data_IF_862769994788
#
_entry.id   IF_862769994788
#
_cell.length_a   1.000
_cell.length_b   1.000
_cell.length_c   1.000
_cell.angle_alpha   90.00
_cell.angle_beta   90.00
_cell.angle_gamma   90.00
#
_symmetry.space_group_name_H-M   'P 1'
#
loop_
_entity.id
_entity.type
_entity.pdbx_description
1 polymer ?
#
# COMPACT_ATOMS: atom_id res chain seq x y z
N UNK A 1 8.42 49.26 -1.61
CA UNK A 1 7.64 49.32 -2.76
C UNK A 1 6.98 51.07 -3.76
N UNK A 2 6.56 50.98 -4.92
CA UNK A 2 6.18 52.00 -5.83
C UNK A 2 4.74 52.36 -5.05
N UNK A 3 4.50 54.40 -4.59
CA UNK A 3 3.21 54.38 -4.61
C UNK A 3 2.82 54.76 -6.19
N UNK A 4 1.24 53.74 -6.58
CA UNK A 4 0.61 54.21 -7.53
C UNK A 4 0.48 54.96 -8.36
N UNK A 5 0.70 56.33 -7.09
CA UNK A 5 -0.16 57.72 -7.78
C UNK A 5 0.83 58.76 -8.29
N UNK A 6 2.27 58.29 -7.31
CA UNK A 6 3.16 59.01 -8.20
C UNK A 6 4.93 58.64 -8.20
N UNK A 7 5.10 57.36 -8.30
CA UNK A 7 6.35 56.19 -8.06
C UNK A 7 7.23 56.77 -7.33
N UNK A 8 6.43 57.39 -5.96
CA UNK A 8 8.10 57.70 -5.26
C UNK A 8 7.95 56.27 -4.22
N UNK A 9 9.38 56.06 -3.88
CA UNK A 9 9.51 54.95 -3.39
C UNK A 9 9.62 55.02 -1.71
N UNK A 10 8.41 53.92 -1.70
CA UNK A 10 8.46 53.80 -0.16
C UNK A 10 9.03 52.80 0.81
N UNK A 11 10.36 53.13 1.30
CA UNK A 11 11.03 51.94 1.70
C UNK A 11 10.16 51.38 3.27
N UNK A 12 9.41 52.44 3.88
CA UNK A 12 8.99 51.68 5.13
C UNK A 12 7.42 51.88 5.02
N UNK A 13 6.89 50.99 5.95
CA UNK A 13 4.95 50.30 6.16
C UNK A 13 4.71 51.72 6.66
N UNK A 14 4.22 52.57 5.47
CA UNK A 14 3.27 53.99 6.12
C UNK A 14 1.75 53.59 5.31
N UNK A 15 1.00 54.17 5.89
CA UNK A 15 -0.54 54.51 5.55
C UNK A 15 -0.86 55.14 4.41
N UNK A 16 -0.07 55.78 4.52
CA UNK A 16 -0.17 57.31 3.31
C UNK A 16 1.19 57.01 2.64
N UNK A 17 1.49 57.78 1.10
CA UNK A 17 2.59 58.23 0.69
C UNK A 17 2.84 59.39 0.76
N UNK A 18 4.03 59.54 1.38
CA UNK A 18 4.81 60.85 2.52
C UNK A 18 4.65 62.08 1.37
N UNK A 19 4.91 61.41 -0.20
CA UNK A 19 4.91 63.10 -0.80
C UNK A 19 3.66 63.13 -1.50
N UNK A 20 2.73 62.35 -1.87
CA UNK A 20 0.91 62.74 -2.18
C UNK A 20 0.32 62.27 -1.71
N UNK A 21 0.28 62.01 -0.34
CA UNK A 21 -0.81 61.80 0.37
C UNK A 21 -1.85 60.48 -0.19
N UNK A 22 -1.66 59.68 -0.81
CA UNK A 22 -2.16 58.71 -1.23
C UNK A 22 -2.45 57.65 -0.14
N UNK A 23 -3.52 56.76 -0.02
CA UNK A 23 -3.85 55.70 0.60
C UNK A 23 -2.84 54.67 0.51
N UNK A 24 -2.05 53.83 0.91
CA UNK A 24 -1.68 52.38 0.89
C UNK A 24 -2.19 51.72 1.79
N UNK A 25 -3.32 51.94 2.91
CA UNK A 25 -3.17 50.52 3.70
C UNK A 25 -4.03 49.44 2.58
N UNK A 26 -4.63 49.71 2.04
CA UNK A 26 -5.34 48.72 1.03
C UNK A 26 -4.36 47.90 0.09
N UNK A 27 -3.00 48.33 -0.30
CA UNK A 27 -2.11 47.66 -0.62
C UNK A 27 -0.98 46.78 -0.10
N UNK A 28 -1.02 47.16 1.06
CA UNK A 28 -1.19 45.74 2.31
C UNK A 28 -1.60 44.74 2.84
N UNK A 29 -3.00 45.19 2.98
CA UNK A 29 -3.91 44.10 3.39
C UNK A 29 -4.22 42.97 2.27
N UNK A 30 -3.74 43.26 0.95
CA UNK A 30 -3.84 42.52 0.00
C UNK A 30 -2.45 42.05 -0.09
N UNK A 31 -1.23 42.36 0.44
CA UNK A 31 -0.21 41.74 0.24
C UNK A 31 -0.12 40.33 1.98
N UNK A 32 -0.76 41.14 2.80
CA UNK A 32 -0.96 40.32 3.93
C UNK A 32 -1.77 38.84 3.49
N UNK A 33 -3.28 38.91 2.46
CA UNK A 33 -3.81 38.05 2.23
C UNK A 33 -3.05 37.21 1.28
N UNK A 34 -2.20 37.88 0.37
CA UNK A 34 -1.73 36.89 -0.75
C UNK A 34 -0.25 35.86 -0.27
N UNK A 35 0.26 36.04 1.07
CA UNK A 35 0.94 35.69 1.98
C UNK A 35 0.12 34.70 2.72
N UNK A 36 -0.99 34.97 3.41
CA UNK A 36 -1.79 34.06 3.88
C UNK A 36 -2.12 32.81 3.28
N UNK A 37 -2.84 32.91 1.75
CA UNK A 37 -3.12 32.30 0.86
C UNK A 37 -1.68 31.41 0.12
N UNK A 38 -0.70 31.77 0.40
CA UNK A 38 0.89 31.42 -0.52
C UNK A 38 0.98 30.41 0.88
N UNK A 39 0.61 30.72 2.30
CA UNK A 39 1.40 29.64 3.41
C UNK A 39 0.38 28.85 4.02
N UNK A 40 -0.60 28.83 3.59
CA UNK A 40 -1.76 27.28 3.49
C UNK A 40 -1.95 26.73 2.55
N UNK A 41 -1.42 27.15 0.86
CA UNK A 41 -1.07 25.96 0.08
C UNK A 41 0.27 25.48 0.12
N UNK A 42 0.88 25.99 1.13
CA UNK A 42 2.64 25.77 1.49
C UNK A 42 2.53 24.61 2.40
N UNK A 43 1.12 24.89 3.49
CA UNK A 43 1.00 23.98 4.28
C UNK A 43 0.06 22.79 4.31
N UNK A 44 -0.71 22.90 3.29
CA UNK A 44 -1.25 21.69 2.76
C UNK A 44 -0.43 21.40 1.54
N UNK A 45 0.54 21.53 1.13
CA UNK A 45 1.15 20.56 0.32
C UNK A 45 2.70 20.21 1.29
N UNK A 46 2.86 20.58 2.35
CA UNK A 46 3.71 19.97 3.14
C UNK A 46 3.20 18.57 3.93
N UNK A 47 1.77 18.99 4.40
CA UNK A 47 1.11 17.99 4.96
C UNK A 47 0.83 16.84 4.10
N UNK A 48 0.29 17.27 2.59
CA UNK A 48 0.35 16.21 1.83
C UNK A 48 1.71 15.35 1.14
N UNK A 49 2.89 16.20 1.49
CA UNK A 49 4.22 15.68 1.12
C UNK A 49 4.70 14.60 2.52
N UNK A 50 3.92 15.29 3.54
CA UNK A 50 4.43 14.20 4.79
C UNK A 50 3.81 13.05 5.10
N UNK A 51 2.46 13.06 5.01
CA UNK A 51 1.40 12.10 4.29
C UNK A 51 2.35 11.25 3.27
N UNK A 52 2.58 11.32 2.17
CA UNK A 52 3.17 10.85 1.33
C UNK A 52 4.77 10.40 2.31
N UNK A 53 5.26 11.07 2.59
CA UNK A 53 6.98 10.35 3.45
C UNK A 53 6.51 9.44 4.54
N UNK A 54 5.22 9.45 5.35
CA UNK A 54 5.43 8.47 6.28
C UNK A 54 4.78 7.02 5.77
N UNK A 55 4.58 7.21 4.56
CA UNK A 55 3.94 5.88 3.68
C UNK A 55 5.26 5.18 2.70
N UNK A 56 6.43 6.10 2.50
CA UNK A 56 7.08 5.52 2.14
C UNK A 56 8.55 5.31 2.48
N UNK A 57 8.13 4.67 4.00
CA UNK A 57 9.50 3.98 4.51
C UNK A 57 9.71 2.42 3.99
N UNK A 58 10.21 2.43 3.21
CA UNK A 58 11.71 1.65 2.52
C UNK A 58 10.93 0.52 1.65
N UNK A 59 10.22 1.03 0.76
CA UNK A 59 9.62 -0.42 -0.61
C UNK A 59 10.96 -0.76 -1.38
N UNK A 60 10.90 -1.70 -0.95
CA UNK A 60 12.14 -1.93 -2.22
C UNK A 60 10.91 -2.47 -3.66
N UNK A 61 10.42 -1.75 -4.02
CA UNK A 61 9.35 -1.89 -4.77
C UNK A 61 9.78 -1.48 -6.40
N UNK A 62 9.86 -2.19 -7.14
CA UNK A 62 10.05 -2.03 -8.61
C UNK A 62 8.60 -0.98 -9.07
N UNK A 63 8.99 0.11 -8.91
CA UNK A 63 7.81 1.60 -9.11
C UNK A 63 7.06 1.37 -11.07
N UNK A 64 7.84 0.13 -11.56
CA UNK A 64 7.32 0.05 -12.87
C UNK A 64 5.81 -1.04 -13.03
N UNK A 65 5.49 -1.55 -12.20
CA UNK A 65 4.71 -2.51 -12.28
C UNK A 65 3.04 -2.87 -11.86
N UNK A 66 2.88 -1.76 -10.29
CA UNK A 66 1.48 -1.71 -10.02
C UNK A 66 1.19 0.01 -9.76
N UNK A 67 -0.05 0.64 -9.94
CA UNK A 67 -0.22 1.91 -9.91
C UNK A 67 -0.79 1.53 -8.03
N UNK A 68 -0.34 2.71 -7.75
CA UNK A 68 -0.89 3.04 -5.89
C UNK A 68 -1.77 2.97 -5.78
N UNK A 69 -2.69 3.55 -6.54
CA UNK A 69 -3.76 4.09 -6.77
C UNK A 69 -4.93 2.09 -6.69
N UNK A 70 -4.29 1.53 -7.27
CA UNK A 70 -4.93 0.25 -7.52
C UNK A 70 -4.49 -0.61 -6.07
N UNK A 71 -3.26 -0.67 -5.62
CA UNK A 71 -2.80 -0.99 -4.09
C UNK A 71 -3.58 -0.34 -3.07
N UNK A 72 -3.83 0.77 -2.82
CA UNK A 72 -4.48 1.63 -1.70
C UNK A 72 -6.14 1.09 -1.81
N UNK A 73 -6.56 0.95 -2.91
CA UNK A 73 -8.55 0.78 -2.85
C UNK A 73 -8.22 -0.81 -2.92
N UNK A 74 -6.97 -1.61 -3.16
CA UNK A 74 -7.45 -3.36 -3.35
C UNK A 74 -6.82 -4.00 -2.49
N UNK A 75 -5.87 -3.34 -1.38
CA UNK A 75 -4.95 -3.87 -0.43
C UNK A 75 -6.05 -5.38 0.29
N UNK A 76 -6.76 -4.61 0.91
CA UNK A 76 -7.86 -5.70 1.93
C UNK A 76 -8.80 -6.84 0.99
N UNK A 77 -8.87 -6.64 -0.58
CA UNK A 77 -8.97 -7.10 -1.37
C UNK A 77 -8.01 -8.53 -1.54
N UNK A 78 -6.96 -8.16 -1.77
CA UNK A 78 -4.92 -9.23 -1.54
C UNK A 78 -5.34 -9.95 -0.16
N UNK A 79 -5.65 -9.06 0.96
CA UNK A 79 -5.87 -10.40 1.91
C UNK A 79 -6.26 -11.48 1.61
N UNK A 80 -7.65 -11.31 1.07
CA UNK A 80 -8.21 -12.42 1.55
C UNK A 80 -7.87 -13.82 0.12
N UNK A 81 -7.33 -13.56 -0.36
CA UNK A 81 -6.14 -14.47 -1.40
C UNK A 81 -5.79 -15.61 -0.47
N UNK A 82 -5.43 -15.29 0.84
CA UNK A 82 -4.03 -16.49 1.37
C UNK A 82 -5.27 -16.91 2.73
N UNK A 83 -7.05 -16.71 2.60
CA UNK A 83 -7.43 -17.44 3.32
C UNK A 83 -8.22 -18.68 2.89
N UNK A 84 -7.58 -19.54 2.26
CA UNK A 84 -7.59 -20.85 1.72
C UNK A 84 -8.54 -20.63 0.37
N UNK A 85 -10.04 -20.66 0.18
CA UNK A 85 -10.97 -20.55 -0.99
C UNK A 85 -11.09 -19.09 -0.89
N UNK A 86 -11.34 -18.45 0.04
CA UNK A 86 -11.71 -16.79 -0.11
C UNK A 86 -10.79 -16.05 -1.20
N UNK A 87 -9.74 -16.66 -1.67
CA UNK A 87 -8.71 -16.00 -2.94
C UNK A 87 -10.21 -16.01 -3.78
N UNK A 88 -11.21 -16.56 -4.16
CA UNK A 88 -12.21 -16.48 -4.79
C UNK A 88 -12.60 -14.93 -4.79
N UNK A 89 -12.83 -14.11 -3.81
CA UNK A 89 -13.42 -12.96 -3.43
C UNK A 89 -12.97 -11.65 -4.31
N UNK A 90 -11.32 -12.04 -4.11
CA UNK A 90 -10.40 -10.77 -5.44
C UNK A 90 -10.56 -11.54 -6.31
N UNK A 91 -10.63 -12.16 -6.88
CA UNK A 91 -10.97 -12.29 -8.21
C UNK A 91 -12.06 -12.46 -8.98
N UNK A 92 -13.19 -12.33 -8.30
CA UNK A 92 -14.63 -12.32 -9.33
C UNK A 92 -14.88 -10.70 -8.59
N UNK A 93 -14.55 -9.52 -7.28
CA UNK A 93 -14.91 -8.23 -7.16
C UNK A 93 -14.04 -7.63 -7.56
N UNK A 94 -12.56 -8.10 -7.55
CA UNK A 94 -11.37 -7.06 -8.67
C UNK A 94 -10.80 -7.19 -9.52
N UNK A 95 -11.37 -8.19 -11.02
CA UNK A 95 -10.63 -8.90 -11.73
C UNK A 95 -9.84 -7.87 -12.56
N UNK A 96 -9.99 -6.86 -12.55
CA UNK A 96 -9.11 -5.87 -13.16
C UNK A 96 -7.85 -5.23 -12.72
N UNK A 97 -8.06 -5.66 -11.38
CA UNK A 97 -6.96 -5.37 -10.31
C UNK A 97 -5.00 -6.11 -10.48
N UNK A 98 -4.52 -5.31 -10.75
CA UNK A 98 -3.18 -6.56 -11.18
C UNK A 98 -2.73 -6.94 -9.71
N UNK A 99 -2.19 -5.90 -9.33
CA UNK A 99 -2.41 -6.15 -7.33
C UNK A 99 -2.91 -7.47 -7.04
N UNK A 100 -4.46 -7.36 -6.98
CA UNK A 100 -5.27 -8.08 -6.67
C UNK A 100 -4.74 -9.77 -7.50
N UNK A 101 -4.65 -9.67 -8.69
CA UNK A 101 -4.31 -10.99 -9.51
C UNK A 101 -2.98 -11.79 -8.83
N UNK A 102 -1.74 -10.69 -8.54
CA UNK A 102 -0.59 -11.06 -8.20
C UNK A 102 -1.15 -11.64 -6.75
N UNK A 103 -1.69 -11.51 -6.17
CA UNK A 103 -1.65 -12.04 -4.22
C UNK A 103 -2.91 -13.08 -4.76
N UNK A 104 -3.62 -13.30 -5.51
CA UNK A 104 -4.95 -14.55 -6.15
C UNK A 104 -4.15 -15.44 -6.25
N UNK A 105 -2.58 -15.33 -7.30
CA UNK A 105 -1.98 -16.07 -7.33
C UNK A 105 -1.36 -17.10 -6.65
N UNK A 106 -0.68 -16.41 -6.14
CA UNK A 106 -0.17 -17.18 -4.59
C UNK A 106 -0.77 -17.74 -3.72
N UNK A 107 -1.70 -17.34 -3.18
CA UNK A 107 -2.98 -17.76 -2.88
C UNK A 107 -3.56 -19.32 -3.27
N UNK A 108 -3.94 -19.27 -4.61
CA UNK A 108 -4.21 -20.40 -5.46
C UNK A 108 -3.17 -21.24 -5.23
N UNK A 109 -1.73 -20.87 -5.64
CA UNK A 109 -0.92 -22.15 -5.46
C UNK A 109 -0.23 -22.58 -4.22
N UNK A 110 -0.91 -21.54 -3.20
CA UNK A 110 -0.50 -22.11 -1.65
C UNK A 110 -1.63 -23.03 -1.23
N UNK A 111 -2.75 -22.60 -1.79
CA UNK A 111 -4.10 -23.72 -1.67
C UNK A 111 -3.88 -25.19 -2.65
N UNK A 112 -3.14 -25.22 -3.61
CA UNK A 112 -2.93 -26.31 -4.00
C UNK A 112 -1.81 -27.14 -3.47
N UNK A 113 -0.92 -26.26 -3.15
CA UNK A 113 0.18 -27.26 -2.55
C UNK A 113 -0.31 -27.79 -1.36
N UNK A 114 -1.20 -27.13 -0.31
CA UNK A 114 -1.84 -27.72 0.88
C UNK A 114 -2.74 -28.91 0.41
N UNK A 115 -3.60 -28.89 -0.16
CA UNK A 115 -4.36 -29.90 -0.64
C UNK A 115 -3.46 -30.95 -1.08
N UNK A 116 -2.58 -30.87 -2.03
CA UNK A 116 -1.86 -31.94 -2.29
C UNK A 116 -1.17 -32.56 -0.85
N UNK A 117 -0.44 -32.28 -0.31
CA UNK A 117 0.28 -32.24 0.71
C UNK A 117 -0.57 -32.85 1.51
N UNK A 118 -1.86 -32.55 1.84
CA UNK A 118 -2.93 -33.42 2.62
C UNK A 118 -3.42 -34.50 2.59
N UNK A 119 -3.94 -34.49 1.36
CA UNK A 119 -4.17 -35.76 0.06
C UNK A 119 -3.15 -36.49 0.20
N UNK A 120 -1.91 -36.22 0.26
CA UNK A 120 -0.90 -37.88 0.06
C UNK A 120 -0.52 -38.28 2.10
N UNK A 121 -0.58 -37.01 2.63
CA UNK A 121 -0.70 -37.33 4.39
C UNK A 121 -1.63 -38.36 4.78
N UNK A 122 -3.36 -37.78 4.23
CA UNK A 122 -4.32 -38.73 4.48
C UNK A 122 -4.00 -39.72 4.04
N UNK A 123 -3.67 -39.95 2.37
CA UNK A 123 -3.42 -41.27 2.05
C UNK A 123 -2.62 -42.57 2.63
N UNK A 124 -1.66 -42.11 3.07
CA UNK A 124 -0.08 -42.81 3.62
C UNK A 124 -0.95 -43.25 5.26
N UNK A 125 -1.62 -42.19 5.76
CA UNK A 125 -2.46 -42.73 6.89
C UNK A 125 -3.51 -43.32 7.26
N UNK A 126 -3.95 -43.74 6.16
CA UNK A 126 -5.02 -44.81 5.69
C UNK A 126 -4.36 -45.61 5.16
N UNK A 127 -3.09 -46.14 4.68
CA UNK A 127 -1.83 -47.28 4.42
C UNK A 127 -1.27 -47.95 5.44
N UNK A 128 -1.28 -47.47 6.61
CA UNK A 128 -0.56 -47.66 7.81
C UNK A 128 -1.58 -47.73 8.73
N UNK A 129 -0.89 -49.43 8.98
CA UNK A 129 -1.11 -50.46 10.14
C UNK A 129 -0.62 -49.92 11.42
N UNK A 130 0.44 -49.64 11.56
CA UNK A 130 1.24 -49.36 13.04
C UNK A 130 1.35 -47.87 13.67
N UNK A 131 0.02 -47.87 14.51
CA UNK A 131 0.25 -46.49 15.35
C UNK A 131 1.66 -45.94 15.65
N UNK A 132 2.51 -46.31 15.42
CA UNK A 132 3.66 -45.43 15.67
C UNK A 132 4.38 -44.39 14.14
N UNK A 133 3.65 -45.15 13.17
CA UNK A 133 3.90 -45.17 11.49
C UNK A 133 3.14 -43.90 11.57
N UNK A 134 1.87 -43.70 12.19
CA UNK A 134 0.67 -42.64 11.68
C UNK A 134 1.09 -41.66 12.56
N UNK A 135 1.65 -41.41 14.03
CA UNK A 135 2.39 -40.31 14.94
C UNK A 135 2.98 -39.87 14.07
N UNK A 136 4.70 -40.27 13.62
CA UNK A 136 5.51 -40.05 12.42
C UNK A 136 4.81 -38.96 11.25
N UNK A 137 3.79 -39.45 10.73
CA UNK A 137 3.13 -38.40 9.57
C UNK A 137 2.56 -37.85 9.93
N UNK A 138 1.49 -37.65 11.05
CA UNK A 138 0.82 -36.92 11.86
C UNK A 138 1.82 -35.41 12.20
N UNK A 139 2.88 -35.72 12.87
CA UNK A 139 4.40 -35.01 12.94
C UNK A 139 4.69 -33.84 12.20
N UNK A 140 4.71 -35.04 10.84
CA UNK A 140 5.38 -34.23 9.34
C UNK A 140 3.92 -33.27 8.87
N UNK A 141 3.07 -33.58 8.95
CA UNK A 141 1.80 -33.01 8.65
C UNK A 141 1.96 -31.69 9.05
N UNK A 142 1.76 -31.80 10.69
CA UNK A 142 1.73 -30.67 11.45
C UNK A 142 2.43 -29.48 11.11
N UNK A 143 3.81 -30.25 10.91
CA UNK A 143 5.14 -29.48 10.55
C UNK A 143 5.02 -28.74 9.41
N UNK A 144 4.34 -28.99 8.62
CA UNK A 144 4.03 -28.50 6.44
C UNK A 144 2.84 -27.57 6.92
N UNK A 145 1.83 -27.72 7.84
CA UNK A 145 0.97 -27.07 7.71
C UNK A 145 1.34 -25.69 8.58
N UNK A 146 1.90 -25.79 9.60
CA UNK A 146 2.68 -24.72 10.67
C UNK A 146 3.35 -23.35 9.37
N UNK A 147 4.04 -24.46 8.28
CA UNK A 147 5.10 -23.94 7.64
C UNK A 147 4.21 -23.27 6.13
N UNK A 148 3.38 -23.36 5.86
CA UNK A 148 2.22 -22.99 5.00
C UNK A 148 1.23 -21.81 5.46
N UNK A 149 0.88 -21.90 6.96
CA UNK A 149 0.34 -21.06 7.88
C UNK A 149 1.35 -19.98 8.08
N UNK A 150 2.87 -19.82 7.94
CA UNK A 150 4.06 -19.19 7.97
C UNK A 150 3.89 -18.49 6.55
N UNK A 151 3.51 -19.03 5.77
CA UNK A 151 4.00 -18.73 4.08
C UNK A 151 3.02 -17.16 3.99
N UNK A 152 1.58 -17.75 4.83
CA UNK A 152 0.06 -17.42 4.17
C UNK A 152 0.15 -15.95 5.46
N UNK A 153 0.68 -16.31 6.05
CA UNK A 153 1.13 -14.37 7.48
C UNK A 153 2.09 -13.74 6.72
N UNK A 154 3.19 -14.28 5.86
CA UNK A 154 3.73 -13.31 5.35
C UNK A 154 3.31 -12.53 3.59
N UNK A 155 2.08 -13.40 3.31
CA UNK A 155 1.85 -13.09 2.37
C UNK A 155 0.55 -12.35 2.62
N UNK A 156 0.07 -12.22 3.67
CA UNK A 156 -1.40 -11.19 4.36
C UNK A 156 -0.37 -10.09 4.61
N UNK A 157 0.90 -10.30 5.26
CA UNK A 157 1.80 -8.93 5.50
C UNK A 157 1.87 -7.99 4.53
N UNK A 158 2.67 -9.21 3.12
CA UNK A 158 2.95 -8.25 2.39
C UNK A 158 1.52 -7.33 1.14
N UNK A 159 0.21 -8.22 1.79
CA UNK A 159 -1.09 -7.78 0.81
C UNK A 159 -1.27 -6.27 1.29
N UNK A 160 -1.17 -6.46 2.64
CA UNK A 160 -1.97 -5.38 3.46
C UNK A 160 -1.40 -4.10 3.45
N UNK A 161 0.37 -4.44 3.57
CA UNK A 161 1.29 -3.30 3.58
C UNK A 161 1.71 -2.91 1.58
N UNK A 162 0.70 -3.63 0.89
CA UNK A 162 0.79 -2.75 -0.16
C UNK A 162 2.05 -3.51 -1.10
N UNK A 163 2.68 -4.11 -0.60
CA UNK A 163 3.84 -4.90 -1.60
C UNK A 163 3.18 -6.32 -2.11
N UNK A 164 3.75 -6.12 -3.27
CA UNK A 164 3.71 -7.37 -4.43
C UNK A 164 4.67 -8.10 -4.36
N UNK A 165 5.30 -8.45 -3.12
CA UNK A 165 6.21 -9.77 -2.79
C UNK A 165 5.91 -11.29 -2.98
N UNK A 166 6.96 -11.75 -3.98
CA UNK A 166 6.69 -13.41 -4.28
C UNK A 166 7.20 -13.92 -2.44
N UNK A 167 5.86 -15.10 -2.39
CA UNK A 167 6.35 -16.09 -1.65
C UNK A 167 7.67 -16.60 -1.84
N UNK A 168 8.66 -17.14 -0.95
CA UNK A 168 9.77 -17.92 -1.32
C UNK A 168 9.37 -18.98 -1.53
N UNK A 169 10.11 -19.61 -2.44
CA UNK A 169 9.78 -21.32 -3.11
C UNK A 169 8.61 -21.42 -4.43
N UNK A 170 7.62 -20.88 -4.01
CA UNK A 170 6.31 -21.44 -4.17
C UNK A 170 6.14 -19.60 -5.25
N UNK A 171 6.54 -18.73 -5.63
CA UNK A 171 5.75 -17.30 -5.79
C UNK A 171 6.29 -16.90 -7.53
N UNK A 172 7.15 -17.65 -7.78
CA UNK A 172 7.75 -18.24 -9.00
C UNK A 172 6.57 -18.07 -10.08
N UNK A 173 5.75 -19.61 -9.67
CA UNK A 173 4.61 -19.86 -10.50
C UNK A 173 3.28 -18.85 -10.55
N UNK A 174 3.10 -18.68 -11.50
CA UNK A 174 2.11 -17.74 -12.18
C UNK A 174 0.91 -18.79 -12.97
N UNK A 175 -0.24 -18.53 -12.28
CA UNK A 175 -1.46 -18.99 -12.93
C UNK A 175 -2.62 -18.26 -14.00
N UNK A 176 -2.08 -17.22 -13.16
CA UNK A 176 -3.16 -16.17 -14.05
C UNK A 176 -2.26 -15.58 -14.69
N UNK A 177 -2.61 -14.89 -15.68
CA UNK A 177 -2.11 -13.86 -16.86
C UNK A 177 -2.58 -12.89 -16.66
#
# INVERSE_FOLDING_TARGET
MKCPKCDFEVTTKVNFCPYCGHDLSKLYEREEVIEAEINEEKIEKEEVKEEKAHTSASYDYDDNMYDMKDIEENKVFAFFSYLGFLFIIPLIAKPDSRFCKFHVNQGIILCIVDAIVGAICAGLEFATVTASLVSVIELMTTALDILTACLAIYGIVNALTGKAKELPVIGKFRILK
#
